data_IF_202976433984
#
_entry.id   IF_202976433984
#
_cell.length_a   1.000
_cell.length_b   1.000
_cell.length_c   1.000
_cell.angle_alpha   90.00
_cell.angle_beta   90.00
_cell.angle_gamma   90.00
#
_symmetry.space_group_name_H-M   'P 1'
#
loop_
_entity.id
_entity.type
_entity.pdbx_description
1 polymer ?
#
# COMPACT_ATOMS: atom_id res chain seq x y z
N UNK A 1 2.28 -24.11 -15.95
CA UNK A 1 1.62 -23.56 -15.09
C UNK A 1 1.16 -22.24 -15.17
N UNK A 2 -0.17 -22.10 -15.20
CA UNK A 2 -0.78 -20.59 -15.05
C UNK A 2 0.00 -19.98 -14.37
N UNK A 3 0.28 -18.58 -14.78
CA UNK A 3 0.90 -17.70 -14.03
C UNK A 3 -0.22 -16.72 -13.39
N UNK A 4 -0.71 -17.14 -12.18
CA UNK A 4 -1.20 -16.05 -11.24
C UNK A 4 -1.20 -14.65 -11.21
N UNK A 5 -2.18 -13.77 -12.34
CA UNK A 5 -2.04 -12.13 -11.67
C UNK A 5 -2.78 -12.19 -10.19
N UNK A 6 -1.85 -11.08 -9.97
CA UNK A 6 -2.53 -10.85 -8.72
C UNK A 6 -3.91 -9.95 -8.63
N UNK A 7 -4.66 -11.00 -7.87
CA UNK A 7 -6.41 -11.02 -7.96
C UNK A 7 -6.75 -9.45 -7.23
N UNK A 8 -7.67 -8.32 -7.05
CA UNK A 8 -7.91 -7.14 -6.53
C UNK A 8 -8.03 -8.12 -5.14
N UNK A 9 -8.65 -9.42 -4.78
CA UNK A 9 -9.03 -10.11 -3.84
C UNK A 9 -7.40 -10.58 -2.97
N UNK A 10 -6.67 -10.55 -3.58
CA UNK A 10 -5.26 -10.87 -2.98
C UNK A 10 -4.71 -9.93 -2.57
N UNK A 11 -4.90 -8.57 -3.22
CA UNK A 11 -4.44 -6.88 -2.46
C UNK A 11 -5.27 -6.61 -0.88
N UNK A 12 -6.58 -7.11 -1.13
CA UNK A 12 -7.17 -6.75 -0.22
C UNK A 12 -6.91 -7.56 0.74
N UNK A 13 -6.46 -8.86 0.62
CA UNK A 13 -6.02 -9.72 1.55
C UNK A 13 -4.74 -9.07 2.12
N UNK A 14 -3.65 -9.19 1.58
CA UNK A 14 -2.34 -8.32 1.89
C UNK A 14 -2.67 -7.43 3.03
N UNK A 15 -3.33 -6.39 2.67
CA UNK A 15 -3.67 -4.95 3.25
C UNK A 15 -4.13 -5.24 4.80
N UNK A 16 -5.61 -6.54 4.47
CA UNK A 16 -5.92 -6.31 5.94
C UNK A 16 -4.94 -7.66 6.60
N UNK A 17 -4.09 -8.52 6.26
CA UNK A 17 -3.03 -8.95 7.07
C UNK A 17 -2.34 -7.97 7.76
N UNK A 18 -1.59 -7.11 7.15
CA UNK A 18 -0.53 -5.57 8.01
C UNK A 18 -1.61 -5.40 8.55
N UNK A 19 -3.12 -4.54 8.29
CA UNK A 19 -3.86 -3.83 9.58
C UNK A 19 -4.18 -5.24 10.77
N UNK A 20 -4.20 -6.19 10.31
CA UNK A 20 -4.43 -7.13 11.89
C UNK A 20 -3.21 -7.42 12.45
N UNK A 21 -1.89 -7.28 12.39
CA UNK A 21 -0.99 -6.94 12.45
C UNK A 21 -0.33 -5.72 13.65
N UNK A 22 -0.64 -4.73 12.43
CA UNK A 22 0.01 -3.68 13.09
C UNK A 22 -1.47 -2.66 14.18
N UNK A 23 -2.51 -2.86 13.74
CA UNK A 23 -3.75 -2.34 14.45
C UNK A 23 -3.30 -2.15 16.13
N UNK A 24 -3.19 -3.32 16.80
CA UNK A 24 -3.19 -3.39 17.89
C UNK A 24 -1.93 -2.91 18.95
N UNK A 25 -0.75 -2.14 17.89
CA UNK A 25 0.30 -1.50 18.55
C UNK A 25 0.03 0.24 17.62
N UNK A 26 -0.64 0.15 17.32
CA UNK A 26 -1.02 2.01 17.11
C UNK A 26 -0.89 2.79 18.15
N UNK A 27 0.04 3.90 17.82
CA UNK A 27 0.17 4.91 19.47
C UNK A 27 1.19 3.86 20.87
N UNK A 28 1.64 2.94 20.35
CA UNK A 28 2.29 2.36 21.61
C UNK A 28 3.76 2.86 21.41
N UNK A 29 4.60 2.90 22.42
CA UNK A 29 5.97 3.26 21.85
C UNK A 29 6.84 1.96 21.72
N UNK A 30 6.17 0.64 21.63
CA UNK A 30 6.84 -0.28 20.73
C UNK A 30 6.71 -0.34 19.05
N UNK A 31 6.13 0.29 18.61
CA UNK A 31 5.62 0.95 17.05
C UNK A 31 6.36 1.98 17.27
N UNK A 32 7.27 2.73 17.86
CA UNK A 32 7.79 3.92 17.42
C UNK A 32 9.19 3.40 17.63
N UNK A 33 10.02 2.24 18.01
CA UNK A 33 11.10 1.95 17.82
C UNK A 33 11.62 2.47 16.65
N UNK A 34 13.25 3.44 16.80
CA UNK A 34 13.53 3.81 15.70
C UNK A 34 14.55 2.44 14.68
N UNK A 35 14.92 2.13 13.49
CA UNK A 35 15.37 1.49 13.51
C UNK A 35 16.67 1.88 12.14
N UNK A 36 16.66 1.00 11.13
CA UNK A 36 17.70 1.37 10.30
C UNK A 36 16.83 2.82 9.24
N UNK A 37 17.67 3.33 8.23
CA UNK A 37 17.08 4.07 6.81
C UNK A 37 16.90 3.06 5.66
N UNK A 38 15.20 3.74 5.97
CA UNK A 38 15.08 2.82 4.35
C UNK A 38 15.46 2.95 3.14
N UNK A 39 15.21 2.65 2.28
CA UNK A 39 15.29 2.79 0.85
C UNK A 39 14.81 4.39 -0.03
N UNK A 40 13.69 4.46 0.97
CA UNK A 40 13.39 5.86 0.58
C UNK A 40 14.09 7.62 1.34
N UNK A 41 14.92 6.87 2.14
CA UNK A 41 15.61 8.14 2.99
C UNK A 41 15.49 8.32 4.61
N UNK A 42 14.28 7.67 4.79
CA UNK A 42 13.51 8.30 6.22
C UNK A 42 14.21 7.11 6.84
N UNK A 43 14.25 7.67 7.89
CA UNK A 43 14.26 6.40 9.16
C UNK A 43 12.74 5.92 9.66
N UNK A 44 13.26 4.39 9.32
CA UNK A 44 12.12 3.78 9.42
C UNK A 44 11.75 3.16 10.66
N UNK A 45 10.49 2.85 11.23
CA UNK A 45 10.01 2.29 12.68
C UNK A 45 9.55 1.24 12.44
N UNK A 46 9.40 0.55 13.67
CA UNK A 46 9.04 -0.45 13.90
C UNK A 46 8.21 -1.34 13.19
N UNK A 47 7.04 -0.23 13.51
CA UNK A 47 5.67 -0.38 12.74
C UNK A 47 5.55 -0.41 11.22
N UNK A 48 6.46 -0.02 10.61
CA UNK A 48 7.04 -0.14 8.86
C UNK A 48 7.74 -1.54 8.46
N UNK A 49 8.54 -1.85 9.06
CA UNK A 49 9.28 -2.88 9.37
C UNK A 49 7.93 -4.54 9.92
N UNK A 50 7.25 -4.33 10.41
CA UNK A 50 6.09 -5.33 10.82
C UNK A 50 5.15 -5.45 9.59
N UNK A 51 4.62 -4.03 9.16
CA UNK A 51 3.54 -4.28 7.89
C UNK A 51 4.99 -4.81 6.74
N UNK A 52 5.70 -4.00 6.19
CA UNK A 52 6.23 -4.66 5.28
C UNK A 52 6.57 -6.20 5.38
N UNK A 53 7.02 -6.93 6.55
CA UNK A 53 7.51 -8.00 6.66
C UNK A 53 5.92 -9.07 6.40
N UNK A 54 4.93 -8.51 7.12
CA UNK A 54 3.84 -9.33 6.28
C UNK A 54 3.05 -9.09 5.29
N UNK A 55 3.44 -7.94 4.38
CA UNK A 55 3.40 -8.15 2.58
C UNK A 55 4.45 -9.11 2.04
N UNK A 56 5.46 -9.05 2.08
CA UNK A 56 6.62 -10.17 1.64
C UNK A 56 6.01 -11.31 2.14
N UNK A 57 5.81 -11.85 3.16
CA UNK A 57 5.11 -12.90 3.97
C UNK A 57 3.84 -13.56 3.06
N UNK A 58 3.34 -12.58 2.79
CA UNK A 58 2.23 -13.12 2.39
C UNK A 58 2.00 -12.83 1.02
N UNK A 59 3.04 -12.38 0.07
CA UNK A 59 3.43 -12.59 -1.56
C UNK A 59 3.94 -13.69 -1.61
N UNK A 60 4.99 -14.39 -0.61
CA UNK A 60 5.77 -15.53 -0.72
C UNK A 60 4.64 -16.87 -1.04
N UNK A 61 4.02 -16.47 -0.34
CA UNK A 61 2.58 -17.42 -0.14
C UNK A 61 1.03 -17.98 -1.48
N UNK A 62 1.40 -16.56 -2.19
CA UNK A 62 1.19 -16.39 -3.39
C UNK A 62 1.05 -17.37 -4.32
N UNK A 63 2.35 -17.56 -4.50
CA UNK A 63 3.06 -18.18 -5.80
C UNK A 63 3.36 -17.55 -7.13
N UNK A 64 3.92 -16.24 -6.87
CA UNK A 64 3.77 -15.10 -7.80
C UNK A 64 5.03 -14.43 -8.16
N UNK A 65 5.23 -14.67 -9.66
CA UNK A 65 6.41 -13.93 -9.69
C UNK A 65 6.41 -12.60 -9.94
N UNK A 66 6.42 -11.79 -9.14
CA UNK A 66 6.84 -10.19 -9.04
C UNK A 66 7.73 -9.38 -8.79
N UNK A 67 8.54 -8.43 -9.32
CA UNK A 67 8.97 -7.20 -8.38
C UNK A 67 8.08 -6.70 -7.24
N UNK A 68 8.57 -6.34 -6.22
CA UNK A 68 7.97 -5.90 -5.03
C UNK A 68 8.54 -4.63 -5.23
N UNK A 69 8.52 -3.40 -4.84
CA UNK A 69 8.75 -1.78 -4.95
C UNK A 69 8.05 -1.32 -3.39
N UNK A 70 8.62 -1.29 -2.40
CA UNK A 70 8.36 -0.42 -1.16
C UNK A 70 9.90 0.45 -0.74
N UNK A 71 9.45 1.41 0.08
CA UNK A 71 9.59 2.25 0.79
C UNK A 71 11.25 1.95 1.77
N UNK A 72 10.72 1.05 2.32
CA UNK A 72 12.11 0.60 3.25
C UNK A 72 12.90 -0.72 2.76
N UNK A 73 12.32 -1.27 1.82
CA UNK A 73 13.33 -2.05 1.23
C UNK A 73 13.82 -1.77 -0.24
N UNK A 74 13.35 -0.93 -1.07
CA UNK A 74 13.31 -0.39 -2.30
C UNK A 74 12.80 -1.65 -3.26
N UNK A 75 13.74 -2.61 -4.24
CA UNK A 75 13.36 -3.12 -4.80
C UNK A 75 13.74 -4.81 -4.19
N UNK A 76 12.51 -5.59 -4.39
CA UNK A 76 13.09 -7.26 -4.08
C UNK A 76 12.07 -7.78 -5.06
N UNK A 77 12.43 -9.20 -5.28
CA UNK A 77 11.77 -10.37 -6.29
C UNK A 77 11.44 -11.10 -5.62
N UNK A 78 9.99 -11.60 -5.69
CA UNK A 78 9.52 -12.33 -5.24
C UNK A 78 9.34 -13.49 -6.62
N UNK A 79 9.32 -14.84 -6.35
CA UNK A 79 9.46 -15.71 -6.97
C UNK A 79 10.44 -15.92 -8.19
N UNK A 80 10.32 -16.07 -9.54
CA UNK A 80 10.76 -16.42 -10.48
C UNK A 80 11.28 -15.17 -11.31
N UNK A 81 12.50 -14.50 -10.83
CA UNK A 81 13.11 -13.22 -11.31
C UNK A 81 12.71 -13.12 -12.82
N UNK A 82 12.93 -13.51 -13.76
CA UNK A 82 13.28 -13.74 -14.99
C UNK A 82 11.81 -13.73 -15.73
N UNK A 83 11.20 -14.39 -15.18
CA UNK A 83 9.39 -14.21 -15.57
C UNK A 83 8.84 -13.10 -15.15
N UNK A 84 9.35 -12.35 -13.37
CA UNK A 84 9.14 -10.98 -13.01
C UNK A 84 9.32 -9.76 -14.23
N UNK A 85 10.07 -9.76 -14.54
CA UNK A 85 10.96 -9.04 -15.85
C UNK A 85 10.31 -8.65 -16.88
N UNK A 86 10.41 -10.26 -17.68
CA UNK A 86 9.00 -10.43 -18.86
C UNK A 86 7.79 -10.02 -18.75
N UNK A 87 7.37 -9.97 -17.68
CA UNK A 87 5.62 -10.11 -17.35
C UNK A 87 5.65 -8.85 -17.21
N UNK A 88 6.52 -7.63 -16.55
CA UNK A 88 6.36 -6.76 -16.31
C UNK A 88 5.79 -6.36 -15.09
N UNK A 89 6.05 -7.52 -14.32
CA UNK A 89 4.46 -7.35 -13.06
C UNK A 89 5.51 -6.78 -11.72
N UNK A 90 4.69 -6.17 -11.59
CA UNK A 90 5.32 -5.04 -10.33
C UNK A 90 4.06 -4.76 -9.09
N UNK A 91 4.77 -5.05 -7.89
CA UNK A 91 3.79 -4.58 -7.09
C UNK A 91 4.51 -3.40 -5.87
N UNK A 92 4.02 -1.96 -6.43
CA UNK A 92 4.14 -0.85 -5.35
C UNK A 92 3.59 -0.68 -3.70
N UNK A 93 3.91 -0.74 -3.26
CA UNK A 93 3.75 -0.69 -1.54
C UNK A 93 3.97 0.65 -0.91
N UNK A 94 3.22 1.24 -0.15
CA UNK A 94 3.58 1.75 0.82
C UNK A 94 3.12 0.99 1.95
N UNK A 95 3.91 0.49 3.47
CA UNK A 95 3.35 -0.14 3.97
C UNK A 95 2.30 0.26 5.21
N UNK A 96 3.00 1.78 5.59
CA UNK A 96 2.53 2.83 6.53
C UNK A 96 2.71 3.90 6.05
N UNK A 97 1.80 3.99 5.16
CA UNK A 97 1.56 5.84 4.40
C UNK A 97 1.02 6.81 5.98
N UNK A 98 1.64 8.06 6.34
CA UNK A 98 1.45 8.06 7.31
C UNK A 98 2.42 7.80 9.03
N UNK A 99 3.09 7.19 8.59
CA UNK A 99 4.14 6.21 9.95
C UNK A 99 3.95 7.50 11.63
N UNK A 100 4.56 8.24 11.09
CA UNK A 100 4.69 9.57 12.08
C UNK A 100 2.98 9.68 12.90
N UNK A 101 2.19 9.44 12.07
CA UNK A 101 0.48 9.58 12.88
C UNK A 101 -0.04 8.42 13.33
N UNK A 102 1.23 6.92 12.83
CA UNK A 102 0.35 5.71 12.98
C UNK A 102 1.31 5.52 14.64
N UNK A 103 2.34 6.10 14.92
CA UNK A 103 3.01 5.55 16.01
C UNK A 103 2.64 6.72 17.21
N UNK A 104 2.10 7.58 16.77
CA UNK A 104 1.44 8.79 17.99
C UNK A 104 0.10 8.26 18.03
N UNK A 105 -0.68 7.45 17.49
CA UNK A 105 -2.13 7.49 17.35
C UNK A 105 -3.20 8.46 16.41
N UNK A 106 -2.90 9.06 16.29
CA UNK A 106 -2.99 10.25 15.14
C UNK A 106 -3.98 9.19 13.83
N UNK A 107 -5.17 9.33 13.70
CA UNK A 107 -5.91 8.55 13.19
C UNK A 107 -6.13 9.03 11.31
N UNK A 108 -4.78 9.31 11.02
CA UNK A 108 -4.31 9.28 9.77
C UNK A 108 -3.00 8.71 9.14
N UNK A 109 -3.61 7.52 8.90
CA UNK A 109 -2.89 6.03 8.30
C UNK A 109 -3.26 5.05 7.60
N UNK A 110 -2.63 4.63 6.84
CA UNK A 110 -3.19 3.84 5.61
C UNK A 110 -1.79 2.72 5.14
N UNK A 111 -2.17 1.37 4.76
CA UNK A 111 -1.26 0.78 3.78
C UNK A 111 -1.85 0.82 2.53
N UNK A 112 -0.83 1.12 1.90
CA UNK A 112 -1.28 1.94 -0.10
C UNK A 112 -0.21 0.72 -0.62
N UNK A 113 -1.27 -0.55 -1.69
CA UNK A 113 -0.66 -1.49 -2.90
C UNK A 113 -1.49 -0.59 -4.06
N UNK A 114 -0.36 -0.85 -5.10
CA UNK A 114 -1.02 -0.96 -5.99
C UNK A 114 -0.11 -1.95 -7.16
N UNK A 115 -1.08 -3.11 -8.30
CA UNK A 115 -0.17 -3.53 -9.06
C UNK A 115 -0.24 -3.17 -10.53
N UNK A 116 0.85 -2.92 -10.92
CA UNK A 116 1.33 -2.70 -12.23
C UNK A 116 1.62 -3.75 -13.09
N UNK A 117 1.12 -4.03 -14.28
CA UNK A 117 1.59 -5.03 -15.49
C UNK A 117 2.45 -3.84 -16.76
N UNK A 118 3.73 -3.48 -16.46
CA UNK A 118 4.56 -2.43 -16.86
C UNK A 118 5.41 -1.22 -16.06
N UNK A 119 5.93 -0.96 -16.46
CA UNK A 119 6.68 1.01 -15.34
C UNK A 119 6.33 1.86 -15.04
N UNK A 120 5.21 2.22 -15.59
CA UNK A 120 4.21 3.43 -16.10
C UNK A 120 3.01 3.87 -15.18
N UNK A 121 2.74 4.85 -14.33
CA UNK A 121 1.43 4.72 -13.99
C UNK A 121 -0.23 4.74 -14.99
N UNK A 122 0.39 4.91 -16.07
CA UNK A 122 -0.83 3.83 -17.05
C UNK A 122 -1.13 2.73 -16.72
N UNK A 123 0.07 1.83 -16.37
CA UNK A 123 0.06 0.31 -16.54
C UNK A 123 -0.80 0.02 -15.05
N UNK A 124 -1.13 0.69 -14.04
CA UNK A 124 -1.57 0.37 -12.35
C UNK A 124 -3.12 -0.33 -13.40
N UNK A 125 -3.31 -1.63 -12.90
CA UNK A 125 -4.55 -2.36 -13.17
C UNK A 125 -5.07 -2.09 -11.92
N UNK A 126 -4.84 -2.36 -10.75
CA UNK A 126 -5.40 -2.66 -9.80
C UNK A 126 -5.01 -2.04 -8.36
N UNK A 127 -5.31 -1.48 -7.47
CA UNK A 127 -4.83 -0.78 -6.34
C UNK A 127 -5.71 -0.64 -5.25
N UNK A 128 -5.02 -1.08 -3.75
CA UNK A 128 -6.22 -0.69 -2.51
C UNK A 128 -5.14 0.03 -1.67
N UNK A 129 -5.86 0.86 -0.69
CA UNK A 129 -5.98 1.87 0.03
C UNK A 129 -6.50 1.33 1.22
N UNK A 130 -6.29 0.79 2.11
CA UNK A 130 -6.60 0.16 3.52
C UNK A 130 -6.31 1.19 5.05
N UNK A 131 -7.39 2.37 5.18
CA UNK A 131 -7.19 3.08 6.49
C UNK A 131 -7.03 2.25 8.05
N UNK A 132 -5.57 2.40 8.47
CA UNK A 132 -5.37 1.71 9.17
C UNK A 132 -6.27 2.00 10.96
N UNK A 133 -7.56 2.96 11.06
CA UNK A 133 -8.34 3.28 12.32
C UNK A 133 -9.23 2.49 12.10
N UNK A 134 -9.91 3.05 10.62
CA UNK A 134 -11.63 2.66 10.78
C UNK A 134 -11.32 0.85 9.93
N UNK A 135 -10.56 0.31 9.02
CA UNK A 135 -10.05 -0.89 8.35
C UNK A 135 -10.92 -0.68 7.62
N UNK A 136 -11.29 0.48 6.67
CA UNK A 136 -12.29 0.77 5.33
C UNK A 136 -11.59 0.66 4.45
N UNK A 137 -11.83 -0.45 3.58
CA UNK A 137 -11.05 -0.78 1.90
C UNK A 137 -11.37 -0.02 0.95
N UNK A 138 -10.18 1.08 0.44
CA UNK A 138 -10.75 1.77 -1.00
C UNK A 138 -10.16 1.23 -1.78
N UNK A 139 -10.57 0.73 -3.13
CA UNK A 139 -10.10 -0.01 -4.19
C UNK A 139 -10.29 0.27 -5.66
N UNK A 140 -9.70 -0.02 -6.32
CA UNK A 140 -9.94 -0.02 -7.87
C UNK A 140 -9.37 -1.00 -8.72
N UNK A 141 -9.91 -1.32 -10.21
CA UNK A 141 -9.53 -1.86 -10.68
C UNK A 141 -9.92 -0.99 -12.06
N UNK A 142 -9.01 -1.02 -13.46
CA UNK A 142 -8.96 -0.26 -14.22
C UNK A 142 -10.12 -1.25 -15.28
N UNK A 143 -10.56 0.43 -15.31
CA UNK A 143 -12.50 -0.27 -16.39
C UNK A 143 -13.33 -0.29 -16.01
N UNK A 144 -13.32 -0.67 -14.38
CA UNK A 144 -14.17 -0.71 -13.81
C UNK A 144 -14.75 -0.45 -12.64
N UNK A 145 -13.82 0.62 -12.03
CA UNK A 145 -14.23 1.87 -11.41
C UNK A 145 -13.45 2.02 -9.93
N UNK A 146 -14.03 2.86 -8.62
CA UNK A 146 -13.28 2.47 -7.56
C UNK A 146 -14.51 2.61 -6.26
N UNK A 147 -14.18 2.14 -5.60
CA UNK A 147 -14.86 1.19 -4.78
C UNK A 147 -14.56 1.52 -2.78
N UNK A 148 -15.28 1.65 -2.01
CA UNK A 148 -15.43 2.14 -0.96
C UNK A 148 -15.68 0.68 -0.03
N UNK A 149 -15.19 -0.01 0.50
CA UNK A 149 -15.63 -1.38 1.09
C UNK A 149 -16.50 -2.00 -0.46
N UNK A 150 -17.84 -2.29 -0.39
CA UNK A 150 -18.68 -3.14 -1.26
C UNK A 150 -19.57 -2.11 -2.26
N UNK A 151 -19.13 -1.06 -1.70
CA UNK A 151 -20.22 0.10 -2.54
C UNK A 151 -19.05 1.14 -3.53
N UNK A 152 -19.89 1.85 -4.57
CA UNK A 152 -18.70 2.27 -5.98
C UNK A 152 -18.97 3.53 -5.39
N UNK A 153 -17.77 4.15 -5.62
CA UNK A 153 -17.92 5.99 -5.64
C UNK A 153 -17.52 6.35 -6.36
N UNK A 154 -17.70 7.76 -6.44
CA UNK A 154 -16.92 8.86 -7.44
C UNK A 154 -16.66 9.69 -6.64
N UNK A 155 -15.74 10.74 -7.62
CA UNK A 155 -15.53 11.68 -7.13
C UNK A 155 -16.53 13.05 -7.11
N UNK A 156 -16.92 13.89 -5.98
CA UNK A 156 -17.68 14.67 -6.01
C UNK A 156 -17.84 15.79 -7.66
N UNK A 157 -19.01 16.02 -8.14
CA UNK A 157 -19.74 17.04 -8.75
C UNK A 157 -19.58 18.51 -8.14
N UNK A 158 -18.44 18.78 -8.18
CA UNK A 158 -18.30 20.13 -7.47
C UNK A 158 -17.21 21.40 -8.29
N UNK A 159 -17.56 22.22 -8.60
CA UNK A 159 -17.43 23.10 -9.65
C UNK A 159 -16.09 23.99 -8.35
N UNK A 160 -14.95 24.36 -9.10
CA UNK A 160 -13.68 24.79 -8.30
C UNK A 160 -14.48 26.47 -7.52
N UNK A 161 -15.58 26.78 -8.12
CA UNK A 161 -16.59 28.22 -7.88
C UNK A 161 -17.41 27.81 -6.32
N UNK A 162 -17.43 26.37 -6.69
CA UNK A 162 -18.27 25.39 -4.79
C UNK A 162 -17.07 26.04 -3.37
N UNK A 163 -17.81 25.47 -2.27
CA UNK A 163 -17.41 25.19 -1.33
C UNK A 163 -16.12 24.44 -1.40
N UNK A 164 -15.11 24.26 -2.37
CA UNK A 164 -14.20 23.17 -2.22
C UNK A 164 -13.04 23.45 -1.03
N UNK A 165 -13.26 21.92 -0.41
CA UNK A 165 -11.91 21.84 0.28
C UNK A 165 -10.59 21.87 0.01
N UNK A 166 -9.35 22.28 0.04
CA UNK A 166 -8.25 22.06 -0.12
C UNK A 166 -7.22 21.21 0.74
N UNK A 167 -6.66 20.47 0.35
CA UNK A 167 -5.18 20.08 1.20
C UNK A 167 -3.87 20.63 0.50
N UNK A 168 -3.65 21.19 1.11
CA UNK A 168 -1.88 21.46 0.59
C UNK A 168 -0.64 20.85 1.55
N UNK A 169 -0.13 20.25 0.90
CA UNK A 169 1.14 19.94 1.48
C UNK A 169 2.48 21.10 1.23
N UNK A 170 2.81 21.50 2.30
CA UNK A 170 4.16 22.93 2.34
C UNK A 170 5.05 21.87 2.24
N UNK A 171 6.29 22.85 1.70
CA UNK A 171 7.04 21.93 1.69
C UNK A 171 8.17 22.64 3.10
N UNK A 172 8.37 21.60 3.62
CA UNK A 172 9.42 21.67 5.04
C UNK A 172 10.92 22.71 4.43
N UNK A 173 10.85 24.13 4.89
CA UNK A 173 12.21 24.96 4.91
C UNK A 173 13.41 23.98 5.19
#
# INVERSE_FOLDING_TARGET
>A
MVIMELSIESLKKIALNVYRAIHPILGLKEASDKTTRGAGGDISMQIDLIAEKIIIDSLEKENVDILLISEEIGEKYIGNKEKAIKDQNILIVDPVDGSNNAVRGIPYCSVSIAYAIGKNLKDIKKAVVLDLVSKDIYWAVKGEGAYLNDKRIFVSDLNLLDKCFFELNLPKK
#
